data_IF_846211861735
#
_entry.id   IF_846211861735
#
_cell.length_a   1.000
_cell.length_b   1.000
_cell.length_c   1.000
_cell.angle_alpha   90.00
_cell.angle_beta   90.00
_cell.angle_gamma   90.00
#
_symmetry.space_group_name_H-M   'P 1'
#
loop_
_entity.id
_entity.type
_entity.pdbx_description
1 polymer ?
#
# COMPACT_ATOMS: atom_id res chain seq x y z
N UNK A 1 34.65 -2.73 -1.53
CA UNK A 1 34.50 -3.46 -0.53
C UNK A 1 34.65 -2.61 0.86
N UNK A 2 35.83 -2.69 1.08
CA UNK A 2 36.31 -2.17 2.47
C UNK A 2 36.31 -0.52 2.27
N UNK A 3 36.68 0.25 1.18
CA UNK A 3 36.11 1.53 0.60
C UNK A 3 35.00 1.95 0.65
N UNK A 4 33.63 1.49 0.52
CA UNK A 4 32.12 1.37 0.82
C UNK A 4 31.83 1.76 2.29
N UNK A 5 32.09 0.45 2.53
CA UNK A 5 32.22 0.62 4.43
C UNK A 5 32.71 1.69 5.25
N UNK A 6 34.19 1.69 5.07
CA UNK A 6 34.39 3.34 5.28
C UNK A 6 33.69 4.25 4.98
N UNK A 7 33.33 4.65 3.52
CA UNK A 7 32.72 5.66 3.05
C UNK A 7 30.76 5.68 3.70
N UNK A 8 30.51 4.34 4.18
CA UNK A 8 29.64 4.73 5.08
C UNK A 8 29.56 4.91 6.66
N UNK A 9 30.54 4.51 7.28
CA UNK A 9 30.89 5.09 8.25
C UNK A 9 31.00 6.73 8.64
N UNK A 10 32.07 6.84 7.64
CA UNK A 10 31.98 8.30 7.44
C UNK A 10 30.79 8.98 7.02
N UNK A 11 29.66 8.85 5.80
CA UNK A 11 28.73 9.62 5.93
C UNK A 11 28.16 9.38 7.47
N UNK A 12 27.99 8.24 8.23
CA UNK A 12 26.91 7.84 9.40
C UNK A 12 27.73 8.81 10.33
N UNK A 13 29.02 9.21 10.40
CA UNK A 13 29.47 10.23 11.53
C UNK A 13 29.05 11.54 11.39
N UNK A 14 29.30 12.00 10.23
CA UNK A 14 29.16 13.18 9.71
C UNK A 14 27.82 13.52 10.37
N UNK A 15 26.81 12.41 9.48
CA UNK A 15 25.35 13.19 10.21
C UNK A 15 25.12 13.22 11.74
N UNK A 16 25.79 12.11 12.73
CA UNK A 16 25.77 12.06 14.10
C UNK A 16 26.60 13.03 14.36
N UNK A 17 28.06 13.61 14.01
CA UNK A 17 28.42 14.79 14.79
C UNK A 17 27.36 16.29 13.97
N UNK A 18 26.51 16.27 13.12
CA UNK A 18 25.21 17.23 12.90
C UNK A 18 23.92 17.18 13.91
N UNK A 19 24.10 16.05 14.41
CA UNK A 19 22.93 16.47 15.60
C UNK A 19 23.43 16.37 16.66
N UNK A 20 22.53 17.27 17.64
CA UNK A 20 22.62 17.25 18.91
C UNK A 20 22.85 15.58 19.51
N UNK A 21 23.49 16.23 20.85
CA UNK A 21 23.63 14.41 21.33
C UNK A 21 22.77 13.89 21.85
N UNK A 22 21.34 14.86 22.23
CA UNK A 22 20.72 14.53 22.97
C UNK A 22 19.23 13.84 21.93
N UNK A 23 19.39 13.78 20.71
CA UNK A 23 18.80 12.96 19.74
C UNK A 23 19.25 11.99 18.90
N UNK A 24 20.06 11.80 19.73
CA UNK A 24 21.37 10.58 18.60
C UNK A 24 20.73 9.36 19.31
N UNK A 25 19.82 8.09 19.13
CA UNK A 25 19.55 7.11 19.65
C UNK A 25 21.06 6.31 20.12
N UNK A 26 21.18 5.55 20.94
CA UNK A 26 22.10 5.06 21.56
C UNK A 26 22.69 3.35 20.78
N UNK A 27 21.29 3.09 19.90
CA UNK A 27 21.38 2.12 19.04
C UNK A 27 22.36 2.78 17.43
N UNK A 28 22.63 4.02 17.22
CA UNK A 28 23.63 4.35 16.61
C UNK A 28 24.87 4.31 16.59
N UNK A 29 25.27 3.93 17.78
CA UNK A 29 26.36 4.62 18.65
C UNK A 29 26.88 3.21 19.01
N UNK A 30 26.19 2.26 19.11
CA UNK A 30 26.63 0.89 18.94
C UNK A 30 26.51 0.18 17.27
N UNK A 31 25.85 0.76 16.24
CA UNK A 31 26.12 0.32 14.66
C UNK A 31 27.59 0.63 14.35
N UNK A 32 27.77 2.34 14.50
CA UNK A 32 29.04 2.97 14.11
C UNK A 32 29.91 2.24 14.81
N UNK A 33 29.73 2.25 15.89
CA UNK A 33 31.09 1.28 16.68
C UNK A 33 31.32 -0.14 16.64
N UNK A 34 30.27 -0.82 16.26
CA UNK A 34 30.66 -2.38 15.09
C UNK A 34 30.79 -2.30 13.98
N UNK A 35 30.91 -1.47 13.28
CA UNK A 35 31.14 -1.30 11.74
C UNK A 35 32.45 -1.01 11.30
N UNK A 36 32.94 0.21 12.44
CA UNK A 36 34.29 0.30 12.84
C UNK A 36 35.32 -0.84 13.25
N UNK A 37 34.61 -1.91 14.21
CA UNK A 37 35.04 -2.73 15.03
C UNK A 37 35.59 -4.14 13.19
N UNK A 38 34.75 -4.33 12.69
CA UNK A 38 34.05 -5.24 11.36
C UNK A 38 35.30 -4.82 10.66
N UNK A 39 35.11 -3.08 10.02
CA UNK A 39 35.98 -2.92 8.82
C UNK A 39 37.53 -2.86 9.21
N UNK A 40 37.98 -2.65 10.64
CA UNK A 40 39.47 -3.11 11.28
C UNK A 40 40.05 -4.43 10.92
N UNK A 41 38.84 -5.24 11.40
CA UNK A 41 39.18 -6.64 11.24
C UNK A 41 39.37 -7.36 9.81
N UNK A 42 38.80 -6.76 8.51
CA UNK A 42 38.66 -6.65 7.05
C UNK A 42 39.93 -6.41 6.65
N UNK A 43 40.54 -5.29 7.17
CA UNK A 43 42.13 -4.59 6.87
C UNK A 43 42.80 -5.90 7.68
N UNK A 44 42.45 -6.25 8.83
CA UNK A 44 43.73 -7.10 9.38
C UNK A 44 44.15 -8.47 8.47
N UNK A 45 42.61 -8.99 7.97
CA UNK A 45 42.56 -10.11 7.34
C UNK A 45 43.61 -9.60 5.95
N UNK A 46 42.84 -8.63 5.64
CA UNK A 46 43.69 -8.18 4.12
C UNK A 46 45.23 -8.55 4.11
N UNK A 47 45.68 -7.48 5.17
CA UNK A 47 47.06 -7.36 5.37
C UNK A 47 47.94 -8.74 5.88
N UNK A 48 46.77 -9.90 6.61
CA UNK A 48 47.45 -11.26 6.56
C UNK A 48 47.53 -11.84 5.58
N UNK A 49 47.14 -11.92 4.30
CA UNK A 49 46.81 -12.13 3.35
C UNK A 49 47.85 -11.96 2.54
N UNK A 50 48.49 -11.01 2.74
CA UNK A 50 49.61 -10.58 1.67
C UNK A 50 49.26 -9.26 1.12
N UNK A 51 48.53 -8.84 1.94
CA UNK A 51 48.55 -6.91 1.83
C UNK A 51 49.31 -6.13 2.40
N UNK A 52 49.76 -4.54 1.32
CA UNK A 52 50.53 -3.98 1.97
C UNK A 52 50.04 -3.30 3.44
N UNK A 53 50.37 -3.11 4.63
CA UNK A 53 50.50 -2.59 5.50
C UNK A 53 51.15 -3.57 7.27
N UNK A 54 50.82 -2.77 8.07
CA UNK A 54 51.44 -2.74 9.76
C UNK A 54 50.49 -3.58 10.55
N UNK A 55 50.43 -5.28 10.37
CA UNK A 55 49.41 -5.64 11.15
C UNK A 55 49.13 -5.76 12.83
N UNK A 56 50.31 -5.11 13.25
CA UNK A 56 50.74 -5.02 14.61
C UNK A 56 49.84 -4.19 14.53
N UNK A 57 50.34 -2.59 14.29
CA UNK A 57 49.51 -1.69 14.33
C UNK A 57 47.81 -1.52 14.05
N UNK A 58 47.44 -2.24 13.13
CA UNK A 58 46.36 -2.28 12.69
C UNK A 58 45.46 -3.22 13.84
N UNK A 59 45.78 -4.42 13.76
CA UNK A 59 45.31 -5.07 15.24
C UNK A 59 45.04 -4.09 16.75
N UNK A 60 46.70 -3.66 16.98
CA UNK A 60 46.02 -2.88 18.27
C UNK A 60 44.99 -1.69 18.35
N UNK A 61 45.11 -0.90 16.98
CA UNK A 61 43.57 -0.36 16.75
C UNK A 61 42.34 -1.07 16.91
N UNK A 62 41.91 -2.41 16.19
CA UNK A 62 40.84 -3.35 16.36
C UNK A 62 40.81 -3.67 18.10
N UNK A 63 41.96 -3.76 18.47
CA UNK A 63 41.42 -4.04 19.98
C UNK A 63 41.47 -2.59 20.97
N UNK A 64 41.28 -1.56 20.37
CA UNK A 64 40.62 -0.16 20.99
C UNK A 64 39.49 -0.02 20.75
N UNK A 65 39.10 -0.29 19.26
CA UNK A 65 37.94 -0.52 18.43
C UNK A 65 36.83 -1.32 19.68
N UNK A 66 37.06 -2.62 19.59
CA UNK A 66 36.89 -3.47 20.42
C UNK A 66 36.10 -3.31 22.07
N UNK A 67 37.44 -2.33 22.64
CA UNK A 67 37.39 -2.07 24.14
C UNK A 67 36.51 -0.97 24.02
N UNK A 68 36.04 0.31 23.22
CA UNK A 68 35.04 1.03 22.54
C UNK A 68 33.81 0.31 22.84
N UNK A 69 33.60 -0.33 21.64
CA UNK A 69 32.27 -1.28 21.46
C UNK A 69 31.76 -1.63 22.95
N UNK A 70 32.73 -2.72 23.81
CA UNK A 70 32.36 -3.10 25.20
C UNK A 70 31.83 -2.45 25.87
N UNK A 71 32.35 -1.25 25.77
CA UNK A 71 32.44 0.11 26.93
C UNK A 71 30.35 0.88 26.89
N UNK A 72 30.47 0.92 25.22
CA UNK A 72 28.91 0.81 24.81
C UNK A 72 28.16 -0.14 25.16
N UNK A 73 28.16 -1.12 24.84
CA UNK A 73 27.35 -2.33 25.10
C UNK A 73 26.97 -2.64 26.26
N UNK A 74 27.94 -2.39 27.45
CA UNK A 74 28.01 -2.30 29.17
C UNK A 74 26.94 -1.16 29.55
N UNK A 75 26.51 -0.31 28.93
CA UNK A 75 25.77 1.18 28.93
C UNK A 75 24.66 0.21 29.79
N UNK A 76 23.77 0.90 30.73
CA UNK A 76 22.27 0.51 31.06
C UNK A 76 21.61 1.67 30.57
N UNK A 77 21.91 2.54 30.02
CA UNK A 77 21.05 3.48 29.53
C UNK A 77 20.91 2.65 27.92
N UNK A 78 21.64 1.99 27.63
CA UNK A 78 20.81 1.47 26.26
C UNK A 78 20.21 0.37 26.08
N UNK A 79 18.86 0.53 25.50
CA UNK A 79 17.67 -0.02 25.60
C UNK A 79 17.34 -1.11 24.14
N UNK A 80 18.36 -2.00 24.06
CA UNK A 80 18.26 -2.60 22.46
C UNK A 80 16.78 -4.07 22.98
N UNK A 81 16.42 -4.27 21.59
CA UNK A 81 15.48 -5.70 21.61
C UNK A 81 16.09 -6.79 22.47
N UNK A 82 15.15 -7.72 23.57
CA UNK A 82 15.06 -8.29 24.44
C UNK A 82 15.99 -9.80 23.34
N UNK A 83 15.29 -9.64 22.17
CA UNK A 83 15.79 -10.82 21.54
C UNK A 83 17.62 -10.79 21.18
N UNK A 84 17.93 -9.46 21.13
CA UNK A 84 19.44 -8.89 21.06
C UNK A 84 20.27 -9.98 22.34
N UNK A 85 19.99 -9.74 23.45
CA UNK A 85 20.16 -9.80 24.68
C UNK A 85 21.24 -10.67 25.57
N UNK A 86 20.93 -12.39 24.51
CA UNK A 86 21.45 -13.43 24.34
C UNK A 86 22.91 -13.08 23.58
N UNK A 87 23.19 -12.26 22.76
CA UNK A 87 24.57 -11.90 21.53
C UNK A 87 25.04 -11.22 22.44
N UNK A 88 24.60 -9.46 23.14
CA UNK A 88 25.05 -9.18 23.98
C UNK A 88 26.12 -9.69 24.66
N UNK A 89 25.04 -10.40 25.92
CA UNK A 89 25.88 -10.75 26.51
C UNK A 89 27.20 -11.93 26.43
N UNK A 90 27.20 -12.81 25.13
CA UNK A 90 28.70 -13.27 24.13
C UNK A 90 29.66 -11.93 23.89
N UNK A 91 28.85 -11.32 23.16
CA UNK A 91 29.59 -10.06 22.97
C UNK A 91 31.02 -9.75 24.15
N UNK A 92 30.22 -9.25 25.32
CA UNK A 92 31.00 -9.12 26.77
C UNK A 92 32.06 -10.30 27.16
N UNK A 93 31.37 -11.14 26.69
CA UNK A 93 32.49 -12.16 27.54
C UNK A 93 34.08 -11.80 27.02
N UNK A 94 34.77 -12.12 27.82
CA UNK A 94 36.29 -11.92 27.90
C UNK A 94 37.06 -13.45 26.62
N UNK A 95 38.06 -13.28 25.61
CA UNK A 95 38.41 -14.39 25.16
C UNK A 95 39.37 -14.16 23.99
N UNK A 96 37.60 -14.21 22.74
CA UNK A 96 37.98 -13.91 21.28
C UNK A 96 36.77 -13.12 20.52
N UNK A 97 36.76 -12.38 20.14
CA UNK A 97 35.80 -10.72 19.04
C UNK A 97 35.59 -11.93 17.89
N UNK A 98 34.27 -12.58 18.29
CA UNK A 98 33.51 -13.47 16.96
C UNK A 98 32.97 -12.03 16.45
N UNK A 99 33.62 -12.05 14.45
CA UNK A 99 33.19 -11.34 13.63
C UNK A 99 31.63 -11.76 13.18
N UNK A 100 31.73 -12.95 12.96
CA UNK A 100 30.10 -13.37 13.08
C UNK A 100 29.05 -13.40 13.80
N UNK A 101 29.19 -13.82 15.09
CA UNK A 101 28.47 -13.00 16.02
C UNK A 101 28.27 -11.57 16.47
N UNK A 102 29.03 -10.37 15.96
CA UNK A 102 29.01 -8.86 15.85
C UNK A 102 28.37 -8.87 14.46
N UNK A 103 28.13 -9.93 13.69
CA UNK A 103 27.96 -8.90 12.29
C UNK A 103 26.13 -9.72 12.45
N UNK A 104 26.07 -10.62 12.64
CA UNK A 104 24.78 -11.27 13.16
C UNK A 104 23.92 -10.41 14.64
N UNK A 105 25.07 -9.46 15.61
CA UNK A 105 24.19 -8.28 16.45
C UNK A 105 23.43 -7.44 15.70
N UNK A 106 24.80 -6.50 14.46
CA UNK A 106 24.58 -5.49 14.05
C UNK A 106 22.83 -5.45 13.16
N UNK A 107 23.22 -6.94 12.35
CA UNK A 107 21.48 -6.72 11.98
C UNK A 107 20.24 -7.09 12.70
N UNK A 108 20.95 -7.01 13.94
CA UNK A 108 19.29 -7.42 14.64
C UNK A 108 19.24 -6.15 15.91
N UNK A 109 19.71 -5.02 15.25
CA UNK A 109 19.51 -3.46 16.20
C UNK A 109 18.29 -2.87 14.89
N UNK A 110 17.39 -2.71 15.14
CA UNK A 110 16.49 -1.67 14.34
C UNK A 110 16.81 -0.39 14.56
N UNK A 111 17.58 -0.06 13.61
CA UNK A 111 17.98 1.45 13.26
C UNK A 111 16.66 2.56 13.49
N UNK A 112 16.63 3.09 14.65
CA UNK A 112 15.72 3.93 14.34
C UNK A 112 15.78 5.02 13.82
N UNK A 113 14.72 5.37 13.23
CA UNK A 113 14.65 7.22 12.26
C UNK A 113 15.57 8.13 13.26
N UNK A 114 16.41 8.72 12.52
CA UNK A 114 16.70 9.73 13.34
C UNK A 114 15.69 11.24 12.47
N UNK A 115 15.32 11.50 13.26
CA UNK A 115 14.22 13.28 12.98
C UNK A 115 14.81 13.93 13.07
N UNK A 116 15.25 15.05 12.14
CA UNK A 116 16.02 16.30 12.43
C UNK A 116 14.89 16.80 12.11
N UNK A 117 14.77 17.82 13.76
CA UNK A 117 14.03 19.03 14.05
C UNK A 117 15.07 19.71 13.37
N UNK A 118 14.50 20.37 11.65
CA UNK A 118 14.64 21.75 11.27
C UNK A 118 14.41 22.25 12.48
N UNK A 119 15.35 23.33 13.34
CA UNK A 119 15.43 24.21 14.09
C UNK A 119 14.54 25.32 13.54
N UNK A 120 12.87 25.40 13.89
CA UNK A 120 11.93 26.51 13.46
C UNK A 120 12.27 27.57 12.87
N UNK A 121 12.28 27.49 11.64
CA UNK A 121 12.92 28.62 10.79
C UNK A 121 12.07 29.39 11.36
N UNK A 122 12.46 30.54 12.06
CA UNK A 122 11.54 31.91 12.58
C UNK A 122 11.32 32.32 10.80
N UNK A 123 9.78 31.81 10.83
CA UNK A 123 9.01 32.90 9.67
C UNK A 123 9.05 33.62 9.94
N UNK A 124 9.98 34.79 9.43
CA UNK A 124 10.05 36.35 9.99
C UNK A 124 8.78 36.81 9.71
N UNK A 125 8.18 37.13 10.09
CA UNK A 125 6.89 37.98 10.26
C UNK A 125 7.25 39.12 9.50
N UNK A 126 6.05 39.06 8.22
CA UNK A 126 6.13 40.11 7.50
C UNK A 126 6.57 41.52 8.20
N UNK A 127 7.60 42.13 8.15
CA UNK A 127 7.86 43.60 8.95
C UNK A 127 9.42 43.88 8.44
N UNK A 128 9.46 44.69 6.96
CA UNK A 128 9.85 45.68 6.46
C UNK A 128 11.29 45.33 6.68
N UNK A 129 12.23 44.63 5.90
CA UNK A 129 13.64 44.35 5.25
C UNK A 129 13.63 44.47 3.91
N UNK A 130 13.66 45.36 3.16
CA UNK A 130 14.78 45.26 2.01
C UNK A 130 15.04 44.32 1.15
N UNK A 131 13.92 45.08 -0.29
CA UNK A 131 14.36 43.94 -1.57
C UNK A 131 16.04 44.16 -2.01
N UNK A 132 16.82 43.13 -1.50
CA UNK A 132 17.73 42.62 -2.43
C UNK A 132 17.57 41.80 -3.28
N UNK A 133 18.23 42.45 -4.54
CA UNK A 133 18.09 41.66 -6.03
C UNK A 133 18.66 40.66 -6.02
N UNK A 134 17.89 39.39 -4.96
CA UNK A 134 18.19 38.18 -5.51
C UNK A 134 17.70 37.71 -6.68
N UNK A 135 18.57 36.96 -6.89
CA UNK A 135 18.45 35.82 -8.51
C UNK A 135 17.17 35.10 -8.07
N UNK A 136 16.51 34.63 -9.31
CA UNK A 136 15.27 34.00 -9.35
C UNK A 136 15.65 32.97 -9.37
N UNK A 137 15.61 31.83 -7.56
CA UNK A 137 15.78 30.90 -7.10
C UNK A 137 14.79 29.76 -8.46
N UNK A 138 15.41 28.71 -8.83
CA UNK A 138 15.45 27.71 -9.68
C UNK A 138 13.86 27.29 -9.52
N UNK A 139 12.89 27.18 -9.62
CA UNK A 139 11.95 26.55 -10.06
C UNK A 139 11.16 25.50 -10.56
N UNK A 140 10.59 24.28 -10.24
CA UNK A 140 10.06 23.53 -11.38
C UNK A 140 8.92 23.30 -11.61
N UNK A 141 7.92 23.75 -12.24
CA UNK A 141 6.77 22.88 -12.35
C UNK A 141 6.50 21.83 -13.49
N UNK A 142 6.11 20.85 -12.85
CA UNK A 142 5.83 19.27 -13.53
C UNK A 142 4.18 19.12 -13.52
N UNK A 143 4.24 18.43 -14.64
CA UNK A 143 2.81 17.36 -14.83
C UNK A 143 3.29 16.38 -15.40
N UNK A 144 2.57 15.65 -14.91
CA UNK A 144 3.02 14.06 -15.47
C UNK A 144 1.69 13.67 -15.97
N UNK A 145 2.05 12.74 -17.22
CA UNK A 145 1.12 11.94 -17.89
C UNK A 145 1.11 10.68 -18.19
N UNK A 146 0.08 9.21 -17.84
CA UNK A 146 0.18 8.28 -18.35
C UNK A 146 -0.79 7.82 -19.45
N UNK A 147 -0.09 7.18 -19.61
CA UNK A 147 -0.95 6.33 -21.71
C UNK A 147 -1.95 8.09 -22.06
N UNK A 148 -1.20 9.26 -22.06
CA UNK A 148 -1.54 10.63 -22.37
C UNK A 148 -2.27 10.86 -21.58
N UNK A 149 -2.67 10.36 -20.86
CA UNK A 149 -3.95 11.13 -20.49
C UNK A 149 -2.79 11.95 -19.01
N UNK A 150 -3.48 12.77 -18.14
CA UNK A 150 -2.97 13.94 -16.86
C UNK A 150 -2.84 12.39 -16.18
N UNK A 151 -2.24 12.87 -15.23
CA UNK A 151 -1.94 11.86 -14.10
C UNK A 151 -2.69 11.99 -13.08
N UNK A 152 -3.61 11.14 -12.53
CA UNK A 152 -4.58 10.92 -11.35
C UNK A 152 -4.09 10.43 -10.61
N UNK A 153 -4.70 11.38 -9.50
CA UNK A 153 -3.65 10.81 -8.32
C UNK A 153 -4.72 10.11 -6.89
N UNK A 154 -4.61 8.50 -6.64
CA UNK A 154 -3.97 7.81 -7.40
C UNK A 154 -4.16 7.19 -8.57
N UNK A 155 -3.34 6.43 -8.96
CA UNK A 155 -3.57 5.80 -10.71
C UNK A 155 -3.14 4.39 -10.49
N UNK A 156 -4.42 3.64 -11.13
CA UNK A 156 -4.46 2.48 -11.23
C UNK A 156 -3.76 1.75 -12.17
N UNK A 157 -2.62 0.84 -12.19
CA UNK A 157 -1.76 -0.02 -12.74
C UNK A 157 -1.76 -1.60 -12.25
N UNK A 158 -1.55 -2.39 -13.53
CA UNK A 158 -1.06 -3.71 -13.33
C UNK A 158 -0.08 -4.17 -13.45
N UNK A 159 0.54 -5.25 -13.01
CA UNK A 159 1.55 -6.04 -13.45
C UNK A 159 1.95 -6.33 -14.69
N UNK A 160 3.45 -6.27 -15.03
CA UNK A 160 4.04 -6.49 -16.26
C UNK A 160 2.82 -5.55 -17.64
N UNK A 161 2.72 -4.88 -17.34
CA UNK A 161 2.80 -4.02 -18.32
C UNK A 161 3.13 -2.40 -18.38
N UNK A 162 4.06 -2.59 -19.53
CA UNK A 162 4.83 -1.12 -19.77
C UNK A 162 4.03 -0.07 -20.11
N UNK A 163 3.77 1.12 -19.00
CA UNK A 163 3.07 2.58 -19.31
C UNK A 163 3.95 3.20 -19.68
N UNK A 164 3.60 3.88 -20.46
CA UNK A 164 4.19 5.29 -21.33
C UNK A 164 4.06 6.56 -19.59
N UNK A 165 4.77 6.83 -19.58
CA UNK A 165 5.30 7.87 -18.63
C UNK A 165 5.97 9.43 -19.16
N UNK A 166 4.96 10.58 -19.12
CA UNK A 166 5.88 11.84 -19.93
C UNK A 166 5.80 13.16 -18.88
N UNK A 167 6.91 13.89 -18.31
CA UNK A 167 6.61 14.81 -17.68
C UNK A 167 6.75 15.88 -18.31
N UNK A 168 5.87 16.85 -18.77
CA UNK A 168 5.72 17.89 -19.12
C UNK A 168 6.26 19.33 -18.07
N UNK A 169 7.23 19.81 -18.33
CA UNK A 169 7.84 20.51 -17.48
C UNK A 169 7.47 21.93 -17.40
N UNK A 170 8.04 23.05 -16.95
CA UNK A 170 8.29 24.38 -17.20
C UNK A 170 9.23 24.65 -16.37
N UNK A 171 10.00 25.47 -16.16
CA UNK A 171 11.03 25.96 -15.32
C UNK A 171 11.48 27.59 -15.78
N UNK A 172 11.94 28.11 -14.48
CA UNK A 172 12.07 29.89 -14.79
C UNK A 172 13.02 30.10 -15.53
N UNK A 173 14.63 29.56 -14.63
CA UNK A 173 15.58 29.67 -15.39
C UNK A 173 16.66 28.23 -15.73
N UNK A 174 17.46 28.25 -16.76
CA UNK A 174 18.02 27.11 -17.02
C UNK A 174 19.33 27.83 -16.25
N UNK A 175 20.39 27.16 -15.27
CA UNK A 175 21.80 27.38 -14.80
C UNK A 175 22.78 27.40 -16.12
N UNK A 176 23.27 28.47 -16.45
CA UNK A 176 24.81 28.64 -17.01
C UNK A 176 25.25 27.18 -17.28
N UNK A 177 25.73 26.96 -15.88
CA UNK A 177 26.65 25.39 -15.43
C UNK A 177 26.23 24.68 -15.96
N UNK A 178 24.59 24.20 -15.83
CA UNK A 178 23.79 23.11 -16.03
C UNK A 178 24.22 22.22 -17.51
N UNK A 179 24.54 21.19 -17.05
CA UNK A 179 24.43 20.37 -18.67
C UNK A 179 23.50 19.40 -19.48
N UNK A 180 22.24 19.20 -18.12
CA UNK A 180 21.30 18.43 -18.18
C UNK A 180 20.34 18.75 -16.93
N UNK A 181 19.06 18.64 -17.07
CA UNK A 181 17.96 18.42 -16.23
C UNK A 181 17.85 16.92 -16.11
N UNK A 182 17.53 16.15 -14.72
CA UNK A 182 17.28 15.39 -14.17
C UNK A 182 15.99 14.83 -13.16
N UNK A 183 15.10 14.28 -13.91
CA UNK A 183 13.76 13.73 -12.91
C UNK A 183 14.20 12.70 -12.56
N UNK A 184 14.18 12.11 -11.10
CA UNK A 184 14.43 11.07 -10.41
C UNK A 184 12.80 10.70 -9.81
N UNK A 185 12.07 9.41 -9.53
CA UNK A 185 11.23 8.76 -9.06
C UNK A 185 11.84 8.26 -7.71
N UNK A 186 11.72 8.99 -6.52
CA UNK A 186 12.24 8.64 -5.48
C UNK A 186 10.53 7.71 -5.05
N UNK A 187 11.59 6.14 -4.11
CA UNK A 187 9.76 5.61 -3.15
C UNK A 187 10.75 4.50 -2.53
N UNK A 188 10.07 3.95 -1.41
CA UNK A 188 10.17 3.17 -0.53
C UNK A 188 9.89 1.72 -1.00
N UNK A 189 9.79 1.52 -2.40
CA UNK A 189 9.41 0.25 -3.15
C UNK A 189 10.15 -0.65 -2.81
N UNK A 190 10.29 -1.78 -2.72
CA UNK A 190 11.34 -2.59 -2.81
C UNK A 190 12.28 -2.94 -3.86
N UNK A 191 14.14 -3.00 -4.46
CA UNK A 191 14.10 -3.12 -5.35
C UNK A 191 13.89 -4.11 -5.87
N UNK A 192 13.82 -3.97 -7.12
CA UNK A 192 13.42 -4.94 -7.99
C UNK A 192 11.84 -5.11 -8.28
N UNK A 193 10.79 -4.56 -7.49
CA UNK A 193 9.64 -4.22 -7.68
C UNK A 193 8.82 -3.42 -9.19
N UNK A 194 9.76 -2.73 -9.26
CA UNK A 194 9.61 -1.86 -10.92
C UNK A 194 10.93 -1.26 -11.42
N UNK A 195 10.50 -1.32 -13.03
CA UNK A 195 11.58 -0.58 -13.44
C UNK A 195 11.05 0.35 -14.45
N UNK A 196 11.74 1.98 -14.51
CA UNK A 196 11.22 2.71 -14.79
C UNK A 196 12.63 3.36 -15.54
N UNK A 197 12.39 3.80 -17.04
CA UNK A 197 13.22 4.61 -17.78
C UNK A 197 14.09 5.82 -16.88
N UNK A 198 15.65 6.14 -17.88
CA UNK A 198 15.47 7.39 -16.80
C UNK A 198 14.90 8.63 -18.12
N UNK A 199 15.15 9.24 -17.24
CA UNK A 199 14.17 10.84 -17.82
C UNK A 199 15.08 11.92 -17.32
N UNK A 200 15.92 12.25 -18.23
CA UNK A 200 16.88 13.64 -18.51
C UNK A 200 16.25 14.71 -19.76
N UNK A 201 16.72 15.58 -19.50
CA UNK A 201 16.28 16.97 -20.70
C UNK A 201 17.75 17.60 -20.93
N UNK A 202 17.81 17.41 -22.17
CA UNK A 202 19.29 18.32 -22.30
C UNK A 202 18.98 19.91 -22.78
N UNK A 203 19.82 20.87 -22.74
CA UNK A 203 19.66 21.81 -23.28
C UNK A 203 19.10 22.57 -24.25
N UNK A 204 19.31 21.46 -25.68
CA UNK A 204 19.31 21.42 -26.91
C UNK A 204 17.77 20.79 -26.86
N UNK A 205 17.01 19.91 -25.97
CA UNK A 205 15.55 19.94 -26.26
C UNK A 205 14.89 20.96 -25.40
N UNK A 206 15.23 22.37 -24.63
CA UNK A 206 14.68 22.84 -24.24
C UNK A 206 13.56 23.71 -25.34
N UNK A 207 12.97 23.97 -25.11
CA UNK A 207 12.14 25.88 -25.91
C UNK A 207 12.09 26.67 -24.79
N UNK A 208 12.91 28.08 -25.10
CA UNK A 208 13.04 29.02 -24.51
C UNK A 208 12.11 29.81 -24.71
N UNK A 209 11.48 30.55 -23.43
CA UNK A 209 10.08 31.42 -23.26
C UNK A 209 10.60 32.64 -23.49
N UNK A 210 10.04 33.46 -23.83
CA UNK A 210 10.76 35.24 -24.19
C UNK A 210 11.40 35.94 -23.13
N UNK A 211 10.85 35.12 -21.89
CA UNK A 211 10.95 35.58 -20.40
C UNK A 211 12.31 35.07 -20.16
N UNK A 212 12.82 34.09 -20.75
CA UNK A 212 13.80 33.53 -20.06
C UNK A 212 13.46 32.06 -19.21
N UNK A 213 12.30 31.89 -19.25
CA UNK A 213 11.79 30.80 -18.57
C UNK A 213 12.41 29.60 -19.74
N UNK A 214 11.98 28.28 -19.41
CA UNK A 214 12.31 27.07 -20.53
C UNK A 214 11.15 26.13 -20.30
N UNK A 215 10.71 25.69 -21.26
CA UNK A 215 9.47 23.95 -21.16
C UNK A 215 10.26 23.22 -21.63
N UNK A 216 9.75 22.01 -21.59
CA UNK A 216 10.40 20.98 -21.96
C UNK A 216 9.49 19.49 -21.89
N UNK A 217 9.98 18.16 -22.48
CA UNK A 217 9.06 16.86 -22.13
C UNK A 217 10.18 15.99 -21.99
N UNK A 218 9.85 15.21 -20.88
CA UNK A 218 10.82 13.84 -20.54
C UNK A 218 9.89 12.56 -21.12
N UNK A 219 9.76 11.94 -21.37
CA UNK A 219 9.66 10.30 -21.97
C UNK A 219 10.16 9.60 -21.69
N UNK A 220 9.23 8.62 -21.08
CA UNK A 220 9.64 7.36 -20.85
C UNK A 220 8.72 6.06 -20.32
N UNK A 221 8.73 5.18 -19.37
CA UNK A 221 8.18 4.26 -19.39
C UNK A 221 8.61 3.44 -17.90
N UNK A 222 7.87 2.85 -17.43
CA UNK A 222 7.33 2.15 -15.74
C UNK A 222 6.76 1.39 -16.27
N UNK A 223 7.48 0.16 -15.59
CA UNK A 223 6.27 -1.03 -15.34
C UNK A 223 6.56 -1.83 -14.14
N UNK A 224 5.52 -2.47 -13.22
CA UNK A 224 5.97 -3.39 -12.12
C UNK A 224 5.68 -4.66 -12.33
N UNK A 225 6.42 -5.36 -11.76
CA UNK A 225 6.59 -6.45 -12.12
C UNK A 225 6.14 -7.17 -10.76
N UNK A 226 5.28 -6.82 -10.10
CA UNK A 226 4.64 -7.80 -8.77
C UNK A 226 3.59 -6.92 -8.36
N UNK A 227 2.52 -7.39 -7.93
CA UNK A 227 1.06 -6.82 -7.66
C UNK A 227 1.20 -6.26 -6.26
N UNK A 228 0.81 -5.22 -5.80
CA UNK A 228 0.76 -4.71 -4.45
C UNK A 228 -0.57 -5.57 -3.69
N UNK A 229 -0.41 -6.13 -2.02
CA UNK A 229 -1.48 -6.52 -1.72
C UNK A 229 -2.83 -5.34 -1.43
N UNK A 230 -3.78 -5.78 -1.32
CA UNK A 230 -5.33 -5.11 -1.40
C UNK A 230 -5.01 -4.43 0.32
N UNK A 231 -4.22 -4.57 1.09
CA UNK A 231 -3.99 -4.48 2.26
C UNK A 231 -3.34 -3.32 2.56
N UNK A 232 -1.90 -3.01 1.57
CA UNK A 232 -0.98 -1.72 1.33
C UNK A 232 -1.22 -0.83 1.14
N UNK A 233 -0.76 0.41 1.39
CA UNK A 233 -1.39 1.91 1.23
C UNK A 233 -0.90 1.57 -0.20
N UNK A 234 -1.40 3.11 -0.95
CA UNK A 234 -0.76 3.46 -2.43
C UNK A 234 0.84 3.69 -2.14
N UNK A 235 1.43 2.78 -3.35
CA UNK A 235 2.95 2.99 -4.18
C UNK A 235 3.08 4.68 -3.94
N UNK A 236 4.22 5.29 -3.44
CA UNK A 236 4.47 6.91 -3.47
C UNK A 236 5.66 6.76 -4.11
N UNK A 237 5.99 7.37 -5.20
CA UNK A 237 6.53 8.16 -5.69
C UNK A 237 6.85 9.31 -5.92
N UNK A 238 8.07 10.12 -5.23
CA UNK A 238 7.82 11.62 -5.30
C UNK A 238 9.10 11.89 -6.19
N UNK A 239 8.60 12.97 -6.75
CA UNK A 239 9.28 13.15 -8.22
C UNK A 239 10.57 14.51 -7.25
N UNK A 240 11.67 14.16 -8.24
CA UNK A 240 13.42 15.02 -7.05
C UNK A 240 13.45 15.23 -8.86
N UNK A 241 13.62 17.27 -8.85
CA UNK A 241 14.67 17.37 -10.05
C UNK A 241 15.73 18.06 -9.90
N UNK A 242 16.52 17.36 -10.26
CA UNK A 242 17.96 18.30 -9.86
C UNK A 242 18.40 18.58 -11.36
N UNK A 243 19.59 19.83 -11.97
CA UNK A 243 20.67 19.67 -12.67
C UNK A 243 21.71 19.09 -12.48
N UNK A 244 22.78 18.37 -13.53
CA UNK A 244 23.78 18.26 -13.71
C UNK A 244 24.63 19.21 -14.24
N UNK A 245 25.63 19.62 -13.28
CA UNK A 245 26.56 20.49 -13.25
C UNK A 245 27.67 20.62 -14.08
N UNK A 246 28.01 21.23 -15.13
CA UNK A 246 29.16 20.79 -16.18
C UNK A 246 30.53 19.88 -15.43
N UNK A 247 30.73 20.04 -14.02
CA UNK A 247 31.58 19.32 -12.66
C UNK A 247 31.37 18.10 -12.25
N UNK A 248 29.85 17.84 -13.07
CA UNK A 248 29.30 16.43 -12.89
C UNK A 248 28.61 16.19 -11.21
N UNK A 249 28.39 17.51 -10.28
CA UNK A 249 27.44 17.68 -9.76
C UNK A 249 26.08 17.65 -9.77
N UNK A 250 25.69 17.25 -9.04
CA UNK A 250 23.75 17.29 -8.60
C UNK A 250 23.05 18.50 -8.20
N UNK A 251 22.70 19.50 -8.73
CA UNK A 251 21.64 20.45 -7.97
C UNK A 251 20.15 20.29 -7.86
N UNK A 252 20.11 20.04 -6.77
CA UNK A 252 18.50 20.21 -6.79
C UNK A 252 18.02 21.45 -6.82
N UNK A 253 16.60 20.98 -7.12
CA UNK A 253 15.56 22.27 -7.55
C UNK A 253 14.33 21.94 -7.17
N UNK A 254 13.53 22.46 -6.27
CA UNK A 254 12.36 22.90 -6.04
C UNK A 254 11.14 22.32 -7.05
N UNK A 255 10.61 21.37 -6.90
CA UNK A 255 9.38 20.40 -7.82
C UNK A 255 8.38 21.19 -7.69
N UNK A 256 6.91 21.80 -8.13
CA UNK A 256 5.67 21.84 -7.32
C UNK A 256 4.95 21.43 -8.70
N UNK A 257 3.49 21.27 -8.64
CA UNK A 257 2.38 20.96 -9.51
C UNK A 257 2.50 19.00 -9.07
N UNK A 258 2.93 18.58 -9.95
CA UNK A 258 2.90 16.81 -9.35
C UNK A 258 4.45 16.46 -8.84
N UNK A 259 4.43 16.86 -8.06
CA UNK A 259 5.67 16.19 -7.10
C UNK A 259 5.93 14.84 -6.30
N UNK A 260 4.45 14.16 -6.49
CA UNK A 260 4.05 13.17 -6.01
C UNK A 260 3.23 12.26 -6.64
N UNK A 261 3.68 11.33 -6.90
CA UNK A 261 2.67 9.93 -7.89
C UNK A 261 2.21 9.06 -7.03
N UNK A 262 1.23 9.25 -6.65
CA UNK A 262 0.24 7.71 -6.06
C UNK A 262 -0.14 6.79 -6.95
N UNK A 263 0.56 5.53 -6.56
CA UNK A 263 -0.26 4.80 -8.20
C UNK A 263 -0.41 2.93 -6.93
N UNK A 264 -1.58 2.31 -7.53
CA UNK A 264 -2.08 1.22 -6.86
C UNK A 264 -1.53 0.21 -8.13
N UNK A 265 -0.48 -0.97 -7.84
CA UNK A 265 -0.77 -2.11 -8.81
C UNK A 265 -1.14 -3.79 -8.24
N UNK A 266 -2.15 -3.71 -9.26
CA UNK A 266 -2.81 -5.26 -8.88
C UNK A 266 -2.15 -6.25 -10.01
N UNK A 267 -2.24 -7.22 -9.20
CA UNK A 267 -2.26 -8.69 -10.08
C UNK A 267 -2.95 -9.27 -10.77
N UNK A 268 -3.05 -10.06 -11.80
CA UNK A 268 -4.28 -10.29 -12.17
C UNK A 268 -4.81 -11.90 -10.90
N UNK A 269 -3.30 -12.66 -10.51
CA UNK A 269 -3.62 -13.92 -9.62
C UNK A 269 -4.17 -12.56 -7.87
N UNK A 270 -3.63 -11.65 -8.13
CA UNK A 270 -3.97 -10.94 -6.34
C UNK A 270 -5.52 -10.15 -6.64
N UNK A 271 -6.49 -10.47 -6.59
CA UNK A 271 -7.48 -9.57 -6.64
C UNK A 271 -7.86 -8.41 -5.48
N UNK A 272 -7.98 -7.25 -5.42
CA UNK A 272 -7.70 -6.40 -4.46
C UNK A 272 -9.36 -5.94 -4.66
N UNK A 273 -10.45 -6.11 -4.02
CA UNK A 273 -11.90 -5.62 -3.85
C UNK A 273 -11.85 -4.14 -3.89
N UNK A 274 -12.21 -3.60 -5.16
CA UNK A 274 -12.28 -2.39 -5.37
C UNK A 274 -13.54 -1.26 -5.74
N UNK A 275 -14.53 -1.77 -4.06
CA UNK A 275 -15.27 -0.96 -4.24
C UNK A 275 -15.48 0.67 -4.72
N UNK A 276 -14.42 1.01 -4.11
CA UNK A 276 -14.04 3.16 -3.94
C UNK A 276 -14.36 3.11 -2.75
N UNK A 277 -14.57 1.88 -1.52
CA UNK A 277 -14.56 2.24 -0.26
C UNK A 277 -14.07 1.67 0.60
N UNK A 278 -12.98 2.07 0.74
CA UNK A 278 -11.61 1.28 1.91
C UNK A 278 -12.27 0.63 2.76
N UNK A 279 -13.31 1.32 3.55
CA UNK A 279 -13.99 0.69 4.91
C UNK A 279 -14.70 -0.88 4.64
N UNK A 280 -15.20 -0.61 3.17
CA UNK A 280 -16.41 -1.72 2.90
C UNK A 280 -15.06 -2.77 2.22
N UNK A 281 -13.95 -2.48 1.59
CA UNK A 281 -12.66 -3.33 1.01
C UNK A 281 -12.46 -4.26 1.91
N UNK A 282 -11.80 -3.35 2.81
CA UNK A 282 -11.57 -4.11 4.41
C UNK A 282 -12.15 -5.31 5.12
N UNK A 283 -13.66 -4.75 5.37
CA UNK A 283 -14.78 -5.98 5.49
C UNK A 283 -14.89 -7.40 4.93
N UNK A 284 -15.06 -6.99 3.40
CA UNK A 284 -15.25 -7.60 2.99
C UNK A 284 -13.86 -8.70 2.83
N UNK A 285 -12.25 -8.10 2.65
CA UNK A 285 -11.27 -9.26 2.94
C UNK A 285 -11.51 -9.95 4.43
N UNK A 286 -11.54 -9.36 5.21
CA UNK A 286 -11.72 -9.96 6.71
C UNK A 286 -12.73 -11.09 6.62
N UNK A 287 -13.78 -10.92 6.06
CA UNK A 287 -14.74 -12.03 5.78
C UNK A 287 -14.34 -12.76 4.62
N UNK A 288 -13.64 -13.10 4.00
CA UNK A 288 -12.25 -13.93 2.79
C UNK A 288 -11.40 -14.86 3.58
N UNK A 289 -11.19 -13.83 4.46
CA UNK A 289 -9.92 -13.96 5.02
C UNK A 289 -10.42 -15.56 6.26
N UNK A 290 -11.58 -15.35 6.40
CA UNK A 290 -12.32 -16.31 7.68
C UNK A 290 -12.75 -17.05 6.83
N UNK A 291 -13.06 -17.10 5.67
CA UNK A 291 -13.83 -18.19 4.89
C UNK A 291 -12.88 -18.70 4.41
N UNK A 292 -11.93 -18.59 3.93
CA UNK A 292 -10.22 -19.32 3.71
C UNK A 292 -9.78 -19.95 4.92
N UNK A 293 -9.79 -19.73 5.82
CA UNK A 293 -9.28 -20.17 7.23
C UNK A 293 -10.24 -21.45 7.59
N UNK A 294 -11.83 -21.46 7.34
CA UNK A 294 -12.78 -22.42 8.04
C UNK A 294 -12.86 -23.21 6.64
N UNK A 295 -12.49 -23.09 5.55
CA UNK A 295 -12.95 -23.92 4.26
C UNK A 295 -12.17 -23.28 3.22
N UNK A 296 -10.83 -24.60 3.14
CA UNK A 296 -9.73 -24.32 2.19
C UNK A 296 -10.24 -24.93 1.13
N UNK A 297 -11.43 -25.91 0.72
CA UNK A 297 -11.65 -26.06 -0.74
C UNK A 297 -12.25 -25.14 -1.14
N UNK A 298 -12.66 -23.59 -0.79
CA UNK A 298 -12.93 -22.76 -1.29
C UNK A 298 -12.30 -21.94 -2.52
N UNK A 299 -10.54 -22.47 -2.35
CA UNK A 299 -9.68 -21.61 -3.51
C UNK A 299 -10.07 -22.27 -5.00
N UNK A 300 -10.40 -23.13 -5.39
CA UNK A 300 -10.74 -23.32 -6.44
C UNK A 300 -11.79 -22.27 -7.14
N UNK A 301 -13.01 -21.84 -6.38
CA UNK A 301 -14.04 -20.82 -6.94
C UNK A 301 -13.60 -19.34 -6.27
N UNK A 302 -12.45 -19.04 -5.82
CA UNK A 302 -11.71 -18.16 -5.09
C UNK A 302 -12.17 -16.57 -5.90
N UNK A 303 -11.73 -16.81 -7.11
CA UNK A 303 -11.55 -15.75 -8.24
C UNK A 303 -13.27 -15.17 -8.50
N UNK A 304 -13.93 -16.12 -9.00
CA UNK A 304 -15.37 -15.43 -9.29
C UNK A 304 -15.79 -15.06 -8.19
N UNK A 305 -15.63 -15.63 -7.25
CA UNK A 305 -16.52 -15.45 -6.01
C UNK A 305 -16.34 -13.50 -5.53
N UNK A 306 -14.26 -13.51 -5.74
CA UNK A 306 -14.11 -12.14 -5.53
C UNK A 306 -14.44 -10.98 -6.44
N UNK A 307 -15.00 -11.34 -7.66
CA UNK A 307 -15.35 -10.63 -8.92
C UNK A 307 -16.76 -10.24 -8.49
N UNK A 308 -17.18 -11.42 -7.86
CA UNK A 308 -19.17 -11.51 -7.40
C UNK A 308 -18.83 -10.30 -6.41
N UNK A 309 -18.41 -10.39 -5.07
CA UNK A 309 -18.13 -9.90 -4.17
C UNK A 309 -18.19 -8.59 -4.04
N UNK A 310 -17.03 -7.80 -5.12
CA UNK A 310 -16.73 -6.71 -5.38
C UNK A 310 -17.82 -6.34 -6.23
N UNK A 311 -18.67 -6.61 -7.14
CA UNK A 311 -19.87 -6.04 -7.79
C UNK A 311 -20.39 -5.76 -6.93
N UNK A 312 -21.00 -7.13 -5.79
CA UNK A 312 -22.66 -6.45 -5.17
C UNK A 312 -21.91 -5.45 -4.04
N UNK A 313 -20.80 -5.24 -3.58
CA UNK A 313 -20.28 -4.67 -2.55
C UNK A 313 -20.55 -3.21 -3.09
N UNK A 314 -19.79 -3.01 -4.51
CA UNK A 314 -20.16 -1.58 -5.19
C UNK A 314 -21.61 -1.40 -5.27
N UNK A 315 -22.56 -1.91 -5.63
CA UNK A 315 -24.18 -2.12 -5.76
C UNK A 315 -25.15 -1.38 -4.55
N UNK A 316 -24.41 -2.35 -3.62
CA UNK A 316 -25.00 -1.98 -2.15
C UNK A 316 -24.82 -0.59 -1.97
N UNK A 317 -23.09 -0.14 -1.88
CA UNK A 317 -22.82 1.33 -1.83
C UNK A 317 -23.42 2.38 -2.62
N UNK A 318 -23.46 2.00 -3.99
CA UNK A 318 -24.51 3.16 -5.17
C UNK A 318 -25.79 3.09 -4.86
N UNK A 319 -26.54 2.01 -4.33
CA UNK A 319 -28.03 1.99 -4.23
C UNK A 319 -28.46 3.00 -2.71
N UNK A 320 -27.55 2.63 -1.78
CA UNK A 320 -27.63 3.66 -1.05
C UNK A 320 -27.46 4.91 -0.88
N UNK A 321 -26.26 5.48 -1.39
CA UNK A 321 -26.06 6.42 -2.03
C UNK A 321 -26.82 7.34 -2.96
N UNK A 322 -27.25 6.75 -3.83
CA UNK A 322 -27.87 7.25 -4.83
C UNK A 322 -29.46 7.16 -4.86
N UNK A 323 -29.65 6.66 -3.39
CA UNK A 323 -31.11 6.09 -2.76
C UNK A 323 -32.47 5.98 -3.38
N UNK A 324 -31.45 4.24 -4.04
CA UNK A 324 -32.50 3.82 -5.28
C UNK A 324 -33.69 3.45 -4.48
N UNK A 325 -33.75 2.98 -3.69
CA UNK A 325 -35.37 2.37 -3.40
C UNK A 325 -36.03 3.03 -1.96
N UNK A 326 -35.66 4.28 -2.04
CA UNK A 326 -36.38 5.19 -1.13
C UNK A 326 -37.71 5.67 -0.59
N UNK A 327 -38.72 5.33 0.19
CA UNK A 327 -39.78 5.98 -0.21
C UNK A 327 -40.42 4.71 -0.20
N UNK A 328 -39.76 3.51 -1.30
CA UNK A 328 -40.71 1.98 -2.04
C UNK A 328 -40.81 1.16 -0.82
N UNK A 329 -42.19 0.84 -0.34
CA UNK A 329 -42.41 -0.21 0.31
C UNK A 329 -43.16 -1.80 -0.58
N UNK A 330 -43.10 -1.53 -1.52
CA UNK A 330 -43.80 -2.31 -2.75
C UNK A 330 -43.33 -2.99 -3.72
N UNK A 331 -41.94 -2.78 -3.35
CA UNK A 331 -41.04 -3.19 -4.83
C UNK A 331 -41.64 -5.00 -4.86
N UNK A 332 -41.58 -5.27 -5.89
CA UNK A 332 -41.76 -6.71 -5.97
C UNK A 332 -40.11 -7.65 -6.30
N UNK A 333 -40.25 -8.37 -5.91
CA UNK A 333 -38.59 -9.58 -6.19
C UNK A 333 -38.76 -9.44 -7.32
N UNK A 334 -39.29 -9.86 -8.75
CA UNK A 334 -39.42 -9.41 -9.72
C UNK A 334 -38.62 -8.12 -10.59
N UNK A 335 -39.06 -6.84 -10.10
CA UNK A 335 -38.57 -5.83 -10.10
C UNK A 335 -36.86 -5.43 -9.63
N UNK A 336 -37.10 -6.24 -8.48
CA UNK A 336 -35.73 -5.75 -7.67
C UNK A 336 -34.54 -6.68 -8.53
N UNK A 337 -34.97 -8.03 -8.90
CA UNK A 337 -34.35 -8.89 -9.70
C UNK A 337 -33.99 -8.35 -10.86
N UNK A 338 -34.77 -8.04 -11.84
CA UNK A 338 -34.32 -6.84 -13.08
C UNK A 338 -33.05 -6.08 -13.12
N UNK A 339 -33.75 -5.46 -11.89
CA UNK A 339 -32.78 -4.43 -11.72
C UNK A 339 -31.22 -4.70 -11.39
N UNK A 340 -31.15 -5.49 -10.39
CA UNK A 340 -30.01 -6.22 -9.92
C UNK A 340 -28.46 -7.05 -11.27
N UNK A 341 -29.86 -7.45 -11.88
CA UNK A 341 -29.04 -8.50 -13.07
C UNK A 341 -28.79 -7.31 -14.39
N UNK A 342 -29.84 -6.07 -14.84
CA UNK A 342 -29.14 -5.32 -14.88
C UNK A 342 -27.22 -4.61 -14.61
N UNK A 343 -27.65 -4.16 -13.26
CA UNK A 343 -26.34 -3.87 -12.83
C UNK A 343 -25.34 -4.44 -12.62
N UNK A 344 -25.30 -5.53 -12.42
CA UNK A 344 -24.30 -6.61 -12.56
C UNK A 344 -23.97 -6.78 -14.22
N UNK A 345 -25.05 -6.88 -15.10
CA UNK A 345 -24.18 -6.67 -16.45
C UNK A 345 -23.33 -6.09 -16.92
N UNK A 346 -23.60 -4.62 -16.07
CA UNK A 346 -23.05 -3.41 -16.65
C UNK A 346 -21.60 -3.61 -15.85
N UNK A 347 -21.37 -4.29 -14.64
CA UNK A 347 -20.16 -4.33 -14.09
C UNK A 347 -19.25 -5.67 -14.49
N UNK A 348 -19.73 -6.62 -14.51
CA UNK A 348 -19.24 -7.91 -14.51
C UNK A 348 -19.32 -8.49 -16.64
N UNK A 349 -20.22 -7.55 -16.65
CA UNK A 349 -20.18 -7.89 -18.30
C UNK A 349 -21.29 -9.17 -18.88
N UNK A 350 -20.97 -9.74 -20.27
CA UNK A 350 -21.74 -10.79 -20.87
C UNK A 350 -21.74 -12.29 -19.65
N UNK A 351 -20.85 -12.39 -19.01
CA UNK A 351 -20.78 -13.50 -18.18
C UNK A 351 -22.12 -13.98 -17.11
N UNK A 352 -22.82 -12.71 -16.96
CA UNK A 352 -23.74 -12.67 -15.90
C UNK A 352 -25.07 -13.23 -16.38
N UNK A 353 -25.24 -14.21 -15.92
CA UNK A 353 -26.97 -14.80 -16.78
C UNK A 353 -27.81 -15.22 -15.72
N UNK A 354 -29.44 -15.21 -16.44
CA UNK A 354 -30.48 -15.48 -15.37
C UNK A 354 -30.41 -17.06 -15.47
N UNK A 355 -30.50 -17.89 -14.06
CA UNK A 355 -30.09 -19.23 -13.95
C UNK A 355 -32.06 -19.84 -13.64
N UNK A 356 -32.32 -20.61 -14.55
CA UNK A 356 -33.31 -21.20 -14.84
C UNK A 356 -33.62 -21.69 -12.97
N UNK A 357 -34.75 -21.29 -12.24
CA UNK A 357 -35.33 -21.83 -11.46
C UNK A 357 -35.62 -23.59 -11.59
N UNK A 358 -35.35 -24.41 -11.34
CA UNK A 358 -35.56 -25.83 -11.03
C UNK A 358 -36.89 -26.09 -10.74
N UNK A 359 -38.09 -25.13 -9.96
CA UNK A 359 -38.55 -25.07 -9.10
C UNK A 359 -40.27 -24.40 -9.17
N UNK A 360 -39.74 -23.52 -10.83
CA UNK A 360 -40.97 -22.56 -11.04
C UNK A 360 -41.20 -21.32 -10.14
N UNK A 361 -39.81 -20.99 -9.36
CA UNK A 361 -39.70 -19.36 -8.95
C UNK A 361 -39.03 -18.60 -9.94
N UNK A 362 -38.86 -17.69 -9.33
CA UNK A 362 -37.74 -16.03 -10.15
C UNK A 362 -36.55 -16.87 -10.31
N UNK A 363 -35.32 -16.52 -11.41
CA UNK A 363 -34.81 -16.71 -11.70
C UNK A 363 -33.19 -16.58 -10.77
N UNK A 364 -32.65 -17.40 -10.29
CA UNK A 364 -31.65 -16.45 -10.19
C UNK A 364 -30.74 -15.58 -10.57
N UNK A 365 -29.43 -15.24 -10.47
CA UNK A 365 -28.31 -14.42 -10.60
C UNK A 365 -27.16 -15.45 -10.92
N UNK A 366 -26.87 -15.65 -12.13
CA UNK A 366 -25.78 -16.39 -11.79
C UNK A 366 -24.18 -15.56 -12.71
N UNK A 367 -23.33 -15.47 -12.18
CA UNK A 367 -21.97 -15.20 -12.98
C UNK A 367 -20.54 -16.26 -12.48
N UNK A 368 -20.59 -16.98 -14.26
CA UNK A 368 -19.66 -18.32 -14.33
C UNK A 368 -20.28 -19.28 -13.33
N UNK A 369 -20.14 -19.99 -11.98
CA UNK A 369 -20.66 -20.73 -11.11
C UNK A 369 -21.19 -20.26 -9.71
N UNK A 370 -20.79 -19.00 -9.58
CA UNK A 370 -21.34 -18.42 -8.71
C UNK A 370 -22.83 -17.91 -8.92
N UNK A 371 -23.46 -18.52 -7.57
CA UNK A 371 -24.94 -18.23 -7.69
C UNK A 371 -25.47 -17.04 -6.84
N UNK A 372 -26.34 -15.94 -6.61
CA UNK A 372 -27.01 -14.91 -6.33
C UNK A 372 -28.58 -15.43 -6.42
N UNK A 373 -29.17 -15.74 -4.83
CA UNK A 373 -29.99 -16.00 -4.99
C UNK A 373 -30.64 -14.47 -4.47
N UNK A 374 -31.84 -13.94 -4.88
CA UNK A 374 -32.44 -12.68 -4.21
C UNK A 374 -34.17 -12.93 -3.68
N UNK A 375 -33.99 -12.21 -2.87
CA UNK A 375 -35.17 -11.92 -2.00
C UNK A 375 -35.40 -10.56 -1.58
N UNK A 376 -36.82 -10.35 -1.30
CA UNK A 376 -37.42 -8.90 -0.84
C UNK A 376 -38.42 -9.42 0.79
N UNK A 377 -37.64 -9.02 1.59
CA UNK A 377 -38.39 -8.62 3.07
C UNK A 377 -39.07 -7.68 3.29
N UNK A 378 -40.42 -7.77 3.87
CA UNK A 378 -41.41 -6.47 3.86
C UNK A 378 -41.77 -6.72 5.73
N UNK A 379 -41.51 -7.58 6.50
CA UNK A 379 -41.97 -8.02 7.44
C UNK A 379 -40.96 -7.99 8.69
N UNK A 380 -39.71 -8.67 8.63
CA UNK A 380 -38.65 -8.54 9.84
C UNK A 380 -37.63 -8.11 9.04
N UNK A 381 -37.03 -6.53 9.68
CA UNK A 381 -35.78 -6.28 9.16
C UNK A 381 -34.43 -6.84 9.77
N UNK A 382 -34.28 -7.18 10.86
CA UNK A 382 -33.60 -7.95 11.57
C UNK A 382 -32.67 -9.05 10.56
N UNK A 383 -31.38 -8.51 10.77
CA UNK A 383 -29.97 -9.27 10.31
C UNK A 383 -29.99 -10.66 10.11
N UNK A 384 -30.12 -11.54 11.69
CA UNK A 384 -30.16 -12.63 12.15
C UNK A 384 -31.57 -13.17 11.57
N UNK A 385 -33.02 -12.94 11.87
CA UNK A 385 -34.25 -13.57 11.30
C UNK A 385 -33.55 -13.44 9.54
N UNK A 386 -33.44 -12.50 8.81
CA UNK A 386 -33.50 -12.66 7.54
C UNK A 386 -32.32 -13.79 6.94
N UNK A 387 -31.19 -13.12 7.47
CA UNK A 387 -30.08 -14.93 7.38
C UNK A 387 -30.86 -16.33 7.43
N UNK A 388 -31.46 -16.61 8.45
CA UNK A 388 -31.88 -17.87 9.02
C UNK A 388 -33.06 -18.35 7.77
N UNK A 389 -33.86 -17.11 7.78
CA UNK A 389 -34.99 -17.20 6.98
C UNK A 389 -34.50 -17.84 5.11
N UNK A 390 -34.08 -17.27 4.69
CA UNK A 390 -33.50 -17.03 2.96
C UNK A 390 -32.33 -18.16 3.06
N UNK A 391 -31.26 -18.05 3.65
CA UNK A 391 -30.24 -18.42 3.25
C UNK A 391 -30.09 -20.32 3.39
N UNK A 392 -31.19 -21.16 3.51
CA UNK A 392 -30.89 -22.40 3.01
C UNK A 392 -31.60 -23.02 1.61
N UNK A 393 -32.22 -21.87 1.16
CA UNK A 393 -32.62 -22.22 -0.11
C UNK A 393 -31.18 -21.52 -1.28
N UNK A 394 -30.24 -20.53 -0.86
CA UNK A 394 -29.24 -20.12 -1.53
C UNK A 394 -27.96 -20.99 -1.68
N UNK A 395 -28.13 -21.98 -0.42
CA UNK A 395 -27.21 -22.98 -0.75
C UNK A 395 -27.46 -24.58 -0.95
N UNK A 396 -28.76 -24.87 -1.33
CA UNK A 396 -29.62 -25.56 -2.19
C UNK A 396 -28.79 -25.69 -3.89
N UNK A 397 -28.58 -24.60 -4.38
CA UNK A 397 -27.58 -24.86 -5.51
C UNK A 397 -26.45 -25.11 -5.53
N UNK A 398 -25.64 -24.50 -4.37
CA UNK A 398 -24.38 -24.37 -4.32
C UNK A 398 -23.90 -25.47 -4.17
N UNK A 399 -24.59 -26.79 -3.47
CA UNK A 399 -24.21 -28.26 -2.91
C UNK A 399 -24.23 -29.22 -4.36
N UNK A 400 -25.08 -28.57 -4.92
CA UNK A 400 -25.73 -29.56 -6.26
C UNK A 400 -24.44 -28.91 -7.50
N UNK A 401 -23.40 -28.31 -7.09
CA UNK A 401 -22.72 -27.77 -8.54
C UNK A 401 -21.03 -28.08 -7.61
N UNK A 402 -21.25 -28.58 -6.41
CA UNK A 402 -20.01 -29.21 -5.19
C UNK A 402 -19.14 -27.79 -5.17
N UNK A 403 -19.75 -26.65 -4.94
CA UNK A 403 -19.40 -25.46 -4.02
C UNK A 403 -19.87 -25.33 -2.79
N UNK A 404 -18.72 -24.67 -1.99
CA UNK A 404 -19.22 -23.90 -0.57
C UNK A 404 -19.63 -23.14 -0.01
N UNK A 405 -19.83 -21.85 -1.05
CA UNK A 405 -20.48 -20.69 -0.71
C UNK A 405 -21.36 -20.36 -1.49
N UNK A 406 -22.26 -20.12 -1.14
CA UNK A 406 -23.46 -18.95 -1.60
C UNK A 406 -23.55 -17.58 -1.32
N UNK A 407 -24.20 -17.06 -2.51
CA UNK A 407 -24.54 -16.11 -2.28
C UNK A 407 -25.97 -15.18 -1.99
N UNK A 408 -26.78 -14.25 -1.21
CA UNK A 408 -27.98 -14.29 -0.57
C UNK A 408 -28.21 -12.55 -0.79
N UNK A 409 -28.62 -12.13 -1.70
CA UNK A 409 -28.79 -10.78 -1.79
C UNK A 409 -30.49 -10.12 -1.27
N UNK A 410 -30.65 -9.43 -0.18
CA UNK A 410 -31.77 -9.42 0.37
C UNK A 410 -32.38 -7.66 0.12
N UNK A 411 -33.35 -7.60 -0.04
CA UNK A 411 -33.97 -5.55 -0.19
C UNK A 411 -34.89 -5.77 0.92
N UNK A 412 -34.36 -4.88 1.77
CA UNK A 412 -35.35 -4.92 3.42
C UNK A 412 -35.89 -3.25 2.94
N UNK A 413 -37.46 -3.52 2.81
CA UNK A 413 -38.21 -3.00 2.72
C UNK A 413 -38.82 -2.22 4.06
N UNK A 414 -38.89 -3.17 4.94
CA UNK A 414 -39.28 -2.74 6.34
C UNK A 414 -39.43 -1.46 6.84
N UNK A 415 -40.66 -1.46 8.14
CA UNK A 415 -40.33 0.28 8.22
C UNK A 415 -39.12 0.59 9.01
N UNK A 416 -38.51 1.43 8.40
CA UNK A 416 -37.40 2.22 8.93
C UNK A 416 -37.48 3.54 10.22
N UNK A 417 -37.41 2.38 11.27
CA UNK A 417 -38.08 4.03 12.55
C UNK A 417 -36.73 4.01 12.88
N UNK A 418 -35.82 4.22 12.85
CA UNK A 418 -34.06 4.43 13.27
C UNK A 418 -33.33 4.81 12.13
N UNK A 419 -32.52 5.51 12.32
CA UNK A 419 -31.25 6.02 11.45
C UNK A 419 -30.58 4.74 10.97
N UNK A 420 -29.96 5.07 10.09
CA UNK A 420 -29.47 3.66 9.15
C UNK A 420 -28.22 3.96 9.58
N UNK A 421 -27.57 1.99 10.04
CA UNK A 421 -26.79 1.90 10.87
C UNK A 421 -25.38 1.96 9.82
N UNK A 422 -23.85 1.65 9.97
CA UNK A 422 -23.20 1.45 9.31
C UNK A 422 -23.07 0.02 8.38
N UNK A 423 -23.15 0.89 6.86
CA UNK A 423 -23.26 -0.38 6.07
C UNK A 423 -22.31 -1.70 5.62
N UNK A 424 -21.45 -1.61 6.76
CA UNK A 424 -20.69 -2.74 6.99
C UNK A 424 -21.55 -3.91 7.45
N UNK A 425 -22.53 -3.55 8.41
CA UNK A 425 -23.43 -4.34 9.18
C UNK A 425 -24.12 -5.34 8.50
N UNK A 426 -24.71 -4.67 7.01
CA UNK A 426 -25.39 -5.42 6.11
C UNK A 426 -24.66 -6.48 4.99
N UNK A 427 -23.45 -6.46 5.63
CA UNK A 427 -22.46 -7.89 4.76
C UNK A 427 -22.00 -8.70 6.02
N UNK A 428 -22.83 -9.99 5.73
CA UNK A 428 -22.18 -10.85 6.96
C UNK A 428 -21.64 -12.11 5.95
N UNK A 429 -20.99 -13.29 6.28
CA UNK A 429 -20.79 -14.70 6.44
C UNK A 429 -21.04 -15.28 7.27
N UNK A 430 -22.33 -16.16 7.05
CA UNK A 430 -22.52 -17.23 7.66
C UNK A 430 -22.69 -18.71 7.69
N UNK A 431 -22.95 -19.55 8.55
CA UNK A 431 -22.54 -20.53 8.40
C UNK A 431 -24.25 -21.43 8.05
N UNK A 432 -24.61 -22.19 6.81
CA UNK A 432 -25.57 -22.61 6.19
C UNK A 432 -25.57 -24.21 7.15
N UNK A 433 -27.03 -24.60 7.95
CA UNK A 433 -26.76 -25.78 8.04
C UNK A 433 -27.45 -26.73 7.19
N UNK A 434 -26.76 -27.46 6.74
CA UNK A 434 -26.81 -28.79 5.76
C UNK A 434 -27.63 -30.19 6.29
N UNK A 435 -28.13 -31.05 5.44
CA UNK A 435 -28.47 -32.48 5.71
C UNK A 435 -26.73 -33.00 5.80
N UNK A 436 -26.75 -34.17 6.71
CA UNK A 436 -26.13 -35.39 6.83
C UNK A 436 -24.87 -34.90 8.53
N UNK A 437 -25.96 -34.00 8.97
CA UNK A 437 -24.81 -33.72 10.55
C UNK A 437 -24.09 -32.60 10.64
N UNK A 438 -23.53 -32.25 11.57
CA UNK A 438 -23.44 -30.81 12.02
C UNK A 438 -22.27 -30.16 11.32
N UNK A 439 -22.14 -29.00 10.75
CA UNK A 439 -21.58 -28.74 9.38
C UNK A 439 -20.28 -27.94 9.99
N UNK A 440 -20.45 -28.22 11.85
CA UNK A 440 -18.92 -27.72 12.37
C UNK A 440 -17.37 -29.18 12.13
N UNK A 441 -18.57 -30.48 11.62
CA UNK A 441 -17.64 -31.73 11.62
C UNK A 441 -17.40 -31.84 9.83
N UNK A 442 -18.29 -31.69 9.20
CA UNK A 442 -18.06 -32.12 7.70
C UNK A 442 -17.06 -31.40 7.07
N UNK A 443 -15.99 -32.04 5.87
CA UNK A 443 -14.82 -31.80 5.31
C UNK A 443 -15.27 -30.93 4.24
N UNK A 444 -16.43 -30.43 3.95
CA UNK A 444 -16.90 -29.39 2.95
C UNK A 444 -18.09 -28.66 3.22
N UNK A 445 -17.89 -27.91 4.70
CA UNK A 445 -19.25 -26.85 5.26
C UNK A 445 -19.98 -25.99 4.46
N UNK A 446 -20.86 -25.75 4.14
CA UNK A 446 -21.61 -24.70 3.47
C UNK A 446 -21.29 -22.97 4.16
N UNK A 447 -20.98 -22.50 3.61
CA UNK A 447 -21.46 -21.32 3.67
C UNK A 447 -22.38 -20.14 2.85
N UNK A 448 -22.81 -18.94 3.50
CA UNK A 448 -23.40 -18.01 2.63
C UNK A 448 -23.02 -16.67 3.14
N UNK A 449 -22.65 -15.57 1.86
CA UNK A 449 -22.49 -14.52 2.29
C UNK A 449 -23.95 -13.96 2.07
N UNK A 450 -24.07 -13.28 3.07
CA UNK A 450 -25.60 -12.66 2.92
C UNK A 450 -25.52 -11.11 2.96
N UNK A 451 -25.66 -10.27 2.07
CA UNK A 451 -25.90 -9.47 1.24
C UNK A 451 -27.61 -8.86 1.71
N UNK A 452 -27.68 -7.36 2.62
CA UNK A 452 -29.17 -6.40 2.42
C UNK A 452 -28.53 -4.98 2.24
N UNK A 453 -29.48 -4.82 1.75
CA UNK A 453 -29.60 -3.62 0.70
C UNK A 453 -31.35 -2.90 1.67
N UNK A 454 -30.54 -1.81 2.04
CA UNK A 454 -31.98 -1.13 2.70
C UNK A 454 -32.48 -0.30 1.83
N UNK A 455 -33.40 -0.77 1.66
CA UNK A 455 -34.80 -0.02 0.95
C UNK A 455 -35.45 0.84 1.88
N UNK A 456 -36.90 1.43 1.63
CA UNK A 456 -37.80 2.25 2.04
C UNK A 456 -37.14 3.36 3.20
N UNK A 457 -35.95 3.82 3.08
CA UNK A 457 -35.12 4.70 3.73
C UNK A 457 -36.07 5.82 4.02
N UNK A 458 -36.30 6.26 5.36
CA UNK A 458 -37.11 7.82 5.14
C UNK A 458 -36.27 9.01 5.11
N UNK A 459 -36.56 10.36 4.95
CA UNK A 459 -35.60 11.31 4.92
C UNK A 459 -35.00 11.71 6.14
N UNK A 460 -33.66 11.96 6.54
CA UNK A 460 -33.01 12.61 7.22
C UNK A 460 -33.88 13.53 8.55
N UNK A 461 -34.68 13.99 8.59
CA UNK A 461 -35.22 15.41 9.10
C UNK A 461 -35.99 14.31 9.87
N UNK A 462 -36.88 13.29 9.27
CA UNK A 462 -37.52 12.64 10.15
C UNK A 462 -37.00 11.74 11.38
N UNK A 463 -35.97 11.46 11.36
CA UNK A 463 -35.46 10.80 12.42
C UNK A 463 -34.99 11.87 13.75
N UNK A 464 -35.27 13.35 13.42
CA UNK A 464 -35.14 13.95 14.18
C UNK A 464 -36.09 14.43 15.12
N UNK A 465 -37.31 14.03 14.25
CA UNK A 465 -38.56 14.05 15.32
C UNK A 465 -38.98 12.84 16.14
#
# INVERSE_FOLDING_TARGET
MIKEVTSLINRILEILKNTPDTNVPAEWRVVVAGLRVLASQVVCLAIAQGGEGDIIAERAKCDVLVMELRRILSSEALKLPDSTGLIRRLLLQTGQYDSERLRTFLLMIPLPTLYWHLREMNIPSENAAEETDSEPNPLLRVIVFLDNAPFASPQLLRTNILYPLVFRIRGVVWPDDAVRLRLDLLTTCPSGTFSVSEFTLDPSGCIKDENGGYHGELTGQIIFTSGQSSLLDDLVFTIRGAFETSDGHFKEIPVIGHNELRLRVTSEDGHPLMTGNRRMDRHIVELVTALLKNCPGVGDELTDLLEMLQALTRLLATYAQEAIFKERNDVPESEFQEKVLRDLRFVLGQDVQEHLSQAGGITDIRYRGVIVELKVEKENGDRVHISKKYTSQSVQYAGVEARQVSILLVLDLTSKDKPPSDIRNDINLTDVETHGGNDGTKQFPSKAFVFVINGNMKSPSTYSR
#
